data_IF_981910485950
#
_entry.id   IF_981910485950
#
_cell.length_a   1.000
_cell.length_b   1.000
_cell.length_c   1.000
_cell.angle_alpha   90.00
_cell.angle_beta   90.00
_cell.angle_gamma   90.00
#
_symmetry.space_group_name_H-M   'P 1'
#
loop_
_entity.id
_entity.type
_entity.pdbx_description
1 polymer ?
#
# COMPACT_ATOMS: atom_id res chain seq x y z
N UNK A 1 -108.59 -17.75 -35.25
CA UNK A 1 -108.37 -18.94 -34.87
C UNK A 1 -107.96 -19.31 -32.84
N UNK A 2 -109.08 -18.73 -32.29
CA UNK A 2 -109.19 -19.20 -31.09
C UNK A 2 -110.36 -20.22 -30.71
N UNK A 3 -110.05 -21.20 -30.71
CA UNK A 3 -111.03 -22.39 -30.01
C UNK A 3 -110.13 -23.77 -30.26
N UNK A 4 -109.31 -24.05 -29.97
CA UNK A 4 -108.02 -25.12 -29.77
C UNK A 4 -107.38 -25.24 -28.87
N UNK A 5 -107.63 -23.96 -27.63
CA UNK A 5 -106.73 -23.93 -26.43
C UNK A 5 -107.09 -25.11 -25.24
N UNK A 6 -108.33 -25.33 -25.23
CA UNK A 6 -108.94 -25.70 -24.11
C UNK A 6 -109.33 -27.02 -23.80
N UNK A 7 -109.23 -27.76 -25.15
CA UNK A 7 -109.88 -29.56 -25.17
C UNK A 7 -108.12 -29.96 -24.87
N UNK A 8 -108.91 -30.61 -24.05
CA UNK A 8 -107.56 -31.63 -23.47
C UNK A 8 -106.48 -31.10 -22.19
N UNK A 9 -107.23 -29.81 -22.02
CA UNK A 9 -106.27 -28.86 -20.72
C UNK A 9 -105.77 -29.50 -19.79
N UNK A 10 -106.66 -30.98 -19.19
CA UNK A 10 -106.39 -31.93 -18.07
C UNK A 10 -105.26 -32.60 -18.36
N UNK A 11 -105.45 -33.08 -19.73
CA UNK A 11 -103.57 -34.11 -19.83
C UNK A 11 -102.47 -33.22 -20.08
N UNK A 12 -102.85 -31.81 -21.15
CA UNK A 12 -101.30 -31.01 -21.28
C UNK A 12 -100.93 -30.65 -19.31
N UNK A 13 -101.95 -30.87 -18.43
CA UNK A 13 -101.39 -30.08 -17.17
C UNK A 13 -100.90 -31.32 -16.23
N UNK A 14 -101.23 -32.88 -16.79
CA UNK A 14 -100.77 -33.66 -16.01
C UNK A 14 -99.13 -34.11 -16.91
N UNK A 15 -99.15 -33.88 -17.70
CA UNK A 15 -97.95 -34.18 -19.05
C UNK A 15 -96.82 -33.05 -17.90
N UNK A 16 -97.59 -31.68 -17.88
CA UNK A 16 -96.20 -31.30 -17.50
C UNK A 16 -96.08 -31.18 -15.89
N UNK A 17 -96.90 -31.59 -15.11
CA UNK A 17 -96.57 -32.44 -13.75
C UNK A 17 -95.66 -33.35 -13.59
N UNK A 18 -95.92 -34.53 -14.47
CA UNK A 18 -94.88 -35.74 -14.84
C UNK A 18 -93.85 -34.95 -15.32
N UNK A 19 -93.69 -34.28 -15.99
CA UNK A 19 -92.60 -33.68 -16.65
C UNK A 19 -91.33 -32.83 -15.53
N UNK A 20 -92.24 -32.39 -14.66
CA UNK A 20 -91.54 -31.74 -13.58
C UNK A 20 -91.33 -32.67 -12.36
N UNK A 21 -92.24 -33.76 -12.21
CA UNK A 21 -91.89 -34.76 -11.31
C UNK A 21 -90.28 -35.62 -11.83
N UNK A 22 -90.65 -36.09 -13.02
CA UNK A 22 -89.58 -37.13 -13.58
C UNK A 22 -88.04 -35.52 -13.95
N UNK A 23 -88.07 -34.21 -14.22
CA UNK A 23 -87.41 -33.64 -14.23
C UNK A 23 -86.55 -33.48 -12.64
N UNK A 24 -87.90 -33.69 -11.49
CA UNK A 24 -87.19 -33.62 -9.83
C UNK A 24 -86.32 -34.91 -9.99
N UNK A 25 -87.12 -36.00 -9.88
CA UNK A 25 -86.73 -37.49 -10.17
C UNK A 25 -84.93 -37.24 -10.15
N UNK A 26 -85.16 -37.31 -11.34
CA UNK A 26 -83.53 -37.25 -12.33
C UNK A 26 -82.38 -36.26 -11.75
N UNK A 27 -82.99 -34.92 -11.36
CA UNK A 27 -81.79 -34.06 -10.68
C UNK A 27 -81.97 -34.41 -9.32
N UNK A 28 -82.74 -34.47 -8.23
CA UNK A 28 -82.77 -35.04 -6.95
C UNK A 28 -82.35 -36.79 -6.70
N UNK A 29 -83.11 -37.88 -6.96
CA UNK A 29 -82.57 -38.93 -6.63
C UNK A 29 -81.39 -39.16 -7.26
N UNK A 30 -81.31 -39.16 -8.86
CA UNK A 30 -80.36 -38.99 -9.31
C UNK A 30 -78.85 -38.55 -8.67
N UNK A 31 -78.34 -39.21 -7.77
CA UNK A 31 -77.04 -38.52 -7.46
C UNK A 31 -75.83 -37.90 -8.40
N UNK A 32 -76.14 -36.89 -8.72
CA UNK A 32 -74.87 -36.42 -9.59
C UNK A 32 -73.87 -36.09 -8.93
N UNK A 33 -72.66 -37.31 -9.27
CA UNK A 33 -71.70 -36.88 -9.02
C UNK A 33 -71.36 -35.75 -9.36
N UNK A 34 -70.71 -34.94 -8.76
CA UNK A 34 -69.45 -33.54 -9.28
C UNK A 34 -68.30 -33.97 -9.02
N UNK A 35 -67.36 -33.83 -10.46
CA UNK A 35 -66.29 -33.55 -10.28
C UNK A 35 -65.51 -32.57 -10.32
N UNK A 36 -64.55 -32.02 -9.47
CA UNK A 36 -63.83 -30.60 -8.81
C UNK A 36 -62.31 -31.07 -9.25
N UNK A 37 -61.86 -30.01 -9.68
CA UNK A 37 -60.45 -29.52 -9.55
C UNK A 37 -60.24 -28.62 -8.10
N UNK A 38 -58.94 -29.33 -6.81
CA UNK A 38 -58.56 -28.46 -5.95
C UNK A 38 -56.99 -28.94 -6.05
N UNK A 39 -56.22 -27.36 -5.83
CA UNK A 39 -55.08 -26.75 -5.62
C UNK A 39 -54.76 -27.63 -3.83
N UNK A 40 -53.76 -28.58 -4.35
CA UNK A 40 -53.30 -29.02 -2.65
C UNK A 40 -52.06 -28.82 -2.58
N UNK A 41 -51.52 -28.13 -0.77
CA UNK A 41 -50.53 -28.22 -0.40
C UNK A 41 -49.61 -29.77 -0.59
N UNK A 42 -48.13 -29.96 -1.38
CA UNK A 42 -47.53 -31.05 -1.14
C UNK A 42 -46.09 -31.18 0.08
N UNK A 43 -46.67 -31.92 0.44
CA UNK A 43 -45.69 -32.02 1.82
C UNK A 43 -44.69 -33.54 1.36
N UNK A 44 -43.34 -33.06 1.48
CA UNK A 44 -42.64 -34.01 1.74
C UNK A 44 -42.64 -34.88 2.70
N UNK A 45 -42.77 -35.93 3.12
CA UNK A 45 -42.77 -37.11 4.32
C UNK A 45 -41.17 -38.15 4.23
N UNK A 46 -40.59 -38.11 5.58
CA UNK A 46 -39.76 -39.35 5.98
C UNK A 46 -38.43 -38.25 5.14
N UNK A 47 -38.38 -36.65 5.48
CA UNK A 47 -37.25 -36.16 5.26
C UNK A 47 -35.90 -36.47 6.16
N UNK A 48 -34.95 -36.60 5.14
CA UNK A 48 -33.61 -37.31 5.67
C UNK A 48 -32.93 -35.76 5.91
N UNK A 49 -32.17 -35.79 7.31
CA UNK A 49 -31.75 -34.28 7.86
C UNK A 49 -30.68 -34.02 7.15
N UNK A 50 -29.74 -35.16 6.43
CA UNK A 50 -28.63 -34.42 5.86
C UNK A 50 -29.02 -34.10 4.59
N UNK A 51 -30.06 -33.77 3.63
CA UNK A 51 -30.21 -33.59 2.65
C UNK A 51 -31.40 -32.20 2.24
N UNK A 52 -30.91 -31.40 1.73
CA UNK A 52 -31.91 -30.66 0.88
C UNK A 52 -32.60 -31.04 0.20
N UNK A 53 -33.80 -30.78 -1.10
CA UNK A 53 -34.58 -30.95 -1.72
C UNK A 53 -34.98 -30.25 -2.58
N UNK A 54 -34.13 -30.79 -3.71
CA UNK A 54 -34.28 -29.69 -5.20
C UNK A 54 -35.50 -29.86 -6.16
N UNK A 55 -35.70 -29.13 -6.71
CA UNK A 55 -37.04 -28.99 -7.61
C UNK A 55 -38.51 -29.75 -6.88
N UNK A 56 -38.44 -30.08 -5.58
CA UNK A 56 -39.85 -30.32 -5.15
C UNK A 56 -40.56 -29.09 -5.42
N UNK A 57 -42.05 -29.92 -6.43
CA UNK A 57 -42.81 -28.62 -6.69
C UNK A 57 -43.81 -28.82 -4.65
N UNK A 58 -44.52 -27.27 -4.91
CA UNK A 58 -44.85 -26.97 -3.36
C UNK A 58 -46.72 -27.68 -3.44
N UNK A 59 -46.90 -27.25 -4.38
CA UNK A 59 -48.72 -27.76 -5.29
C UNK A 59 -48.72 -28.89 -6.20
N UNK A 60 -50.06 -29.12 -6.02
CA UNK A 60 -50.47 -30.36 -7.19
C UNK A 60 -51.73 -30.21 -7.09
N UNK A 61 -52.15 -30.41 -8.26
CA UNK A 61 -53.51 -30.41 -8.70
C UNK A 61 -54.53 -32.12 -8.71
N UNK A 62 -55.45 -31.83 -7.72
CA UNK A 62 -56.17 -33.11 -7.48
C UNK A 62 -57.37 -32.97 -7.63
N UNK A 63 -57.89 -33.94 -8.09
CA UNK A 63 -59.51 -34.62 -8.88
C UNK A 63 -60.28 -35.40 -8.38
N UNK A 64 -61.06 -34.79 -7.53
CA UNK A 64 -62.06 -35.45 -6.76
C UNK A 64 -63.30 -35.30 -7.36
N UNK A 65 -63.99 -36.79 -6.86
CA UNK A 65 -65.79 -37.04 -7.36
C UNK A 65 -66.35 -36.92 -5.83
N UNK A 66 -67.33 -36.85 -5.79
CA UNK A 66 -67.98 -37.01 -4.30
C UNK A 66 -69.67 -36.69 -4.61
N UNK A 67 -70.11 -36.94 -3.54
CA UNK A 67 -71.45 -36.03 -3.13
C UNK A 67 -71.83 -34.91 -3.76
N UNK A 68 -72.46 -34.32 -4.11
CA UNK A 68 -73.42 -33.00 -4.20
C UNK A 68 -73.18 -31.97 -2.75
N UNK A 69 -73.75 -32.75 -1.94
CA UNK A 69 -73.29 -32.20 -0.47
C UNK A 69 -72.20 -31.69 -0.41
N UNK A 70 -71.17 -33.29 -0.20
CA UNK A 70 -69.69 -33.29 0.14
C UNK A 70 -68.93 -32.55 -0.52
N UNK A 71 -69.07 -31.96 -1.70
CA UNK A 71 -68.47 -31.16 -2.08
C UNK A 71 -68.60 -29.46 -2.15
N UNK A 72 -70.34 -29.43 -2.03
CA UNK A 72 -70.80 -28.11 -2.32
C UNK A 72 -71.15 -27.42 -0.81
N UNK A 73 -71.06 -27.88 0.13
CA UNK A 73 -71.78 -27.53 1.74
C UNK A 73 -70.26 -27.71 2.34
N UNK A 74 -69.53 -28.51 2.26
CA UNK A 74 -67.91 -28.34 2.78
C UNK A 74 -66.92 -27.91 2.53
N UNK A 75 -67.25 -26.85 1.22
CA UNK A 75 -66.60 -26.14 0.28
C UNK A 75 -65.18 -25.55 1.37
N UNK A 76 -65.00 -25.00 2.25
CA UNK A 76 -64.00 -24.29 3.31
C UNK A 76 -63.77 -24.84 3.92
N UNK A 77 -64.11 -25.37 4.98
CA UNK A 77 -63.37 -26.67 5.85
C UNK A 77 -62.37 -27.99 5.22
N UNK A 78 -62.53 -28.44 3.90
CA UNK A 78 -61.80 -29.55 3.64
C UNK A 78 -60.60 -29.02 2.89
N UNK A 79 -60.62 -27.88 2.20
CA UNK A 79 -59.17 -27.44 1.86
C UNK A 79 -57.88 -27.95 2.88
N UNK A 80 -58.00 -27.65 3.99
CA UNK A 80 -57.00 -27.86 5.61
C UNK A 80 -56.83 -29.53 5.98
N UNK A 81 -58.10 -30.27 4.95
CA UNK A 81 -57.76 -31.80 5.57
C UNK A 81 -57.61 -32.44 4.26
N UNK A 82 -57.66 -31.98 3.29
CA UNK A 82 -56.82 -32.81 1.97
C UNK A 82 -55.15 -32.72 2.10
N UNK A 83 -54.75 -33.80 2.81
CA UNK A 83 -53.12 -33.76 2.63
C UNK A 83 -52.62 -34.68 1.60
N UNK A 84 -51.75 -33.79 0.39
CA UNK A 84 -50.74 -34.56 -0.52
C UNK A 84 -49.50 -35.02 -0.19
N UNK A 85 -48.83 -35.97 0.10
CA UNK A 85 -47.29 -36.06 0.49
C UNK A 85 -46.99 -37.32 -0.85
N UNK A 86 -45.52 -36.84 -0.42
CA UNK A 86 -44.77 -37.61 -1.07
C UNK A 86 -43.39 -38.30 -0.21
N UNK A 87 -43.29 -39.48 -0.23
CA UNK A 87 -42.53 -40.04 0.73
C UNK A 87 -41.25 -40.16 -0.48
N UNK A 88 -40.19 -39.24 0.70
CA UNK A 88 -38.75 -39.40 -0.19
C UNK A 88 -37.58 -40.42 0.57
N UNK A 89 -38.18 -41.33 1.62
CA UNK A 89 -37.49 -42.23 2.45
C UNK A 89 -36.69 -42.96 1.44
N UNK A 90 -37.03 -43.58 -0.01
CA UNK A 90 -36.35 -43.83 -1.02
C UNK A 90 -35.26 -43.60 -2.09
N UNK A 91 -35.50 -41.96 -1.89
CA UNK A 91 -34.63 -41.23 -2.83
C UNK A 91 -33.63 -41.24 -2.79
N UNK A 92 -32.89 -41.41 -3.67
CA UNK A 92 -31.27 -41.75 -3.92
C UNK A 92 -30.86 -40.18 -3.91
N UNK A 93 -29.89 -40.22 -3.55
CA UNK A 93 -28.70 -38.77 -3.34
C UNK A 93 -28.21 -38.45 -4.63
N UNK A 94 -28.36 -37.06 -4.76
CA UNK A 94 -27.79 -36.37 -6.64
C UNK A 94 -27.89 -36.63 -7.36
N UNK A 95 -29.23 -37.65 -7.20
CA UNK A 95 -30.25 -37.84 -8.79
C UNK A 95 -31.66 -37.37 -8.67
N UNK A 96 -31.93 -37.21 -10.01
CA UNK A 96 -33.44 -36.86 -10.02
C UNK A 96 -34.17 -38.19 -9.88
N UNK A 97 -35.08 -38.08 -8.67
CA UNK A 97 -35.83 -39.28 -8.61
C UNK A 97 -37.52 -38.96 -8.40
N UNK A 98 -38.20 -40.04 -9.32
CA UNK A 98 -39.75 -39.74 -9.57
C UNK A 98 -40.15 -40.53 -8.11
N UNK A 99 -41.04 -39.18 -7.90
CA UNK A 99 -41.81 -39.93 -6.34
C UNK A 99 -43.15 -39.90 -6.69
N UNK A 100 -44.23 -41.07 -6.30
CA UNK A 100 -45.91 -40.84 -6.60
C UNK A 100 -46.16 -39.88 -5.15
N UNK A 101 -47.24 -39.13 -5.97
CA UNK A 101 -48.05 -38.59 -4.64
C UNK A 101 -49.12 -39.21 -4.36
N UNK A 102 -49.23 -39.14 -3.03
CA UNK A 102 -50.23 -39.86 -2.17
C UNK A 102 -50.91 -38.62 -1.71
N UNK A 103 -52.25 -39.16 -1.80
CA UNK A 103 -53.21 -38.32 -1.69
C UNK A 103 -54.31 -38.98 -0.53
N UNK A 104 -54.17 -38.83 0.45
CA UNK A 104 -55.32 -38.60 1.64
C UNK A 104 -56.06 -37.85 1.52
N UNK A 105 -57.75 -39.02 1.19
CA UNK A 105 -58.84 -37.66 0.83
C UNK A 105 -59.59 -38.28 2.47
N UNK A 106 -60.61 -37.43 2.83
CA UNK A 106 -61.67 -37.57 3.84
C UNK A 106 -62.60 -38.90 3.13
N UNK A 107 -63.40 -39.44 4.34
CA UNK A 107 -64.32 -40.74 4.08
C UNK A 107 -65.57 -39.87 3.12
N UNK A 108 -65.64 -40.70 2.11
CA UNK A 108 -66.99 -40.05 1.15
C UNK A 108 -66.32 -39.40 -0.15
N UNK A 109 -65.24 -39.04 -0.48
CA UNK A 109 -64.51 -38.50 -1.00
C UNK A 109 -63.57 -39.73 -2.40
N UNK A 110 -63.73 -39.89 -3.46
CA UNK A 110 -63.14 -40.48 -4.18
C UNK A 110 -61.88 -39.68 -5.27
N UNK A 111 -61.28 -40.42 -5.68
CA UNK A 111 -59.46 -39.81 -6.24
C UNK A 111 -59.79 -40.44 -7.27
N UNK A 112 -60.44 -39.03 -8.81
CA UNK A 112 -60.30 -39.77 -10.24
C UNK A 112 -58.67 -40.06 -10.42
N UNK A 113 -57.73 -38.00 -10.06
CA UNK A 113 -56.58 -37.88 -10.98
C UNK A 113 -55.78 -37.21 -10.29
N UNK A 114 -54.51 -37.25 -9.84
CA UNK A 114 -53.65 -36.17 -9.76
C UNK A 114 -52.72 -36.05 -10.98
N UNK A 115 -52.43 -34.46 -10.89
CA UNK A 115 -51.63 -33.67 -12.13
C UNK A 115 -50.71 -33.16 -11.03
N UNK A 116 -49.59 -33.34 -11.39
CA UNK A 116 -48.72 -34.62 -11.69
C UNK A 116 -49.02 -35.72 -11.04
N UNK A 117 -48.89 -36.95 -11.31
CA UNK A 117 -49.05 -38.43 -10.76
C UNK A 117 -47.90 -38.97 -9.97
N UNK A 118 -46.07 -38.07 -10.53
CA UNK A 118 -44.95 -38.14 -10.03
C UNK A 118 -44.76 -36.86 -9.91
N UNK A 119 -43.66 -36.63 -8.68
CA UNK A 119 -42.78 -35.31 -8.91
C UNK A 119 -41.87 -35.62 -8.80
N UNK A 120 -40.88 -34.79 -9.35
CA UNK A 120 -39.49 -35.18 -9.72
C UNK A 120 -38.56 -33.99 -8.56
N UNK A 121 -37.96 -35.07 -7.64
CA UNK A 121 -37.29 -34.25 -6.38
C UNK A 121 -35.54 -34.75 -6.66
N UNK A 122 -35.20 -34.23 -6.41
CA UNK A 122 -33.70 -34.39 -6.35
C UNK A 122 -33.27 -33.85 -4.55
N UNK A 123 -32.86 -34.77 -3.67
CA UNK A 123 -32.13 -35.15 -2.99
C UNK A 123 -30.57 -34.46 -2.65
N UNK A 124 -29.73 -33.27 -2.24
CA UNK A 124 -28.56 -32.85 -2.54
C UNK A 124 -28.13 -33.61 -1.06
N UNK A 125 -27.03 -33.54 -0.85
CA UNK A 125 -26.20 -34.34 0.59
C UNK A 125 -26.08 -32.73 0.74
N UNK A 126 -26.06 -32.12 2.39
CA UNK A 126 -25.67 -31.04 3.06
C UNK A 126 -24.40 -31.37 3.74
N UNK A 127 -23.59 -30.90 3.91
CA UNK A 127 -22.31 -30.67 4.72
C UNK A 127 -22.02 -29.63 5.20
N UNK A 128 -21.12 -29.70 6.35
CA UNK A 128 -20.75 -28.64 7.45
C UNK A 128 -19.06 -28.93 7.31
N UNK A 129 -18.74 -27.69 7.60
CA UNK A 129 -17.32 -27.90 7.34
C UNK A 129 -16.94 -26.40 7.85
N UNK A 130 -15.39 -26.87 8.54
CA UNK A 130 -14.53 -25.39 8.68
C UNK A 130 -13.78 -25.46 7.87
N UNK A 131 -13.37 -24.01 7.74
CA UNK A 131 -12.52 -23.44 6.92
C UNK A 131 -11.93 -22.23 7.83
N UNK A 132 -10.38 -21.98 7.03
CA UNK A 132 -9.76 -20.81 7.61
C UNK A 132 -9.88 -19.49 6.75
N UNK A 133 -9.76 -18.29 7.42
CA UNK A 133 -10.10 -17.18 6.57
C UNK A 133 -8.56 -16.79 6.74
N UNK A 134 -8.45 -16.63 5.00
CA UNK A 134 -7.14 -15.87 4.45
C UNK A 134 -7.47 -14.64 4.11
N UNK A 135 -6.36 -13.55 5.05
CA UNK A 135 -6.12 -11.96 4.84
C UNK A 135 -5.41 -11.80 3.80
N UNK A 136 -6.08 -10.96 2.66
CA UNK A 136 -4.89 -10.74 1.44
C UNK A 136 -5.11 -8.69 1.28
N UNK A 137 -4.38 -8.16 1.79
CA UNK A 137 -3.45 -6.99 1.41
C UNK A 137 -3.47 -6.74 0.40
N UNK A 138 -4.40 -5.53 0.46
CA UNK A 138 -4.12 -4.41 -1.17
C UNK A 138 -3.41 -3.47 -0.78
N UNK A 139 -2.77 -3.08 -2.14
CA UNK A 139 -2.03 -1.45 -1.94
C UNK A 139 -0.71 -1.96 -1.28
N UNK A 140 -0.13 -0.99 -0.64
CA UNK A 140 1.44 -1.16 0.12
C UNK A 140 1.09 0.37 0.86
N UNK A 141 1.29 0.15 2.00
CA UNK A 141 1.07 0.85 3.18
C UNK A 141 2.06 2.26 3.31
N UNK A 142 2.14 3.85 3.74
CA UNK A 142 2.57 4.93 3.46
C UNK A 142 4.59 4.55 3.33
N UNK A 143 5.03 5.72 2.77
CA UNK A 143 6.24 5.23 2.79
C UNK A 143 6.85 5.64 4.57
N UNK A 144 7.86 4.87 4.80
CA UNK A 144 8.47 5.04 6.43
C UNK A 144 7.07 4.28 7.35
N UNK A 145 6.73 3.53 7.19
CA UNK A 145 5.47 2.66 7.41
C UNK A 145 5.79 0.90 7.18
N UNK A 146 5.64 0.20 8.04
CA UNK A 146 5.41 -1.46 7.78
C UNK A 146 4.23 -1.92 8.57
N UNK A 147 3.92 -2.94 7.52
CA UNK A 147 2.64 -4.16 8.22
C UNK A 147 3.53 -5.02 9.17
N UNK A 148 2.85 -4.45 10.25
CA UNK A 148 3.62 -5.42 11.24
C UNK A 148 2.83 -6.87 11.63
N UNK A 149 1.47 -7.19 11.56
CA UNK A 149 0.73 -8.09 11.83
C UNK A 149 -0.67 -7.89 11.27
N UNK A 150 -1.06 -8.23 10.78
CA UNK A 150 -2.62 -8.84 10.24
C UNK A 150 -3.26 -10.09 11.10
N UNK A 151 -4.69 -9.97 10.47
CA UNK A 151 -5.39 -11.02 11.07
C UNK A 151 -6.79 -11.22 11.12
N UNK A 152 -7.49 -11.82 10.78
CA UNK A 152 -9.36 -11.97 10.94
C UNK A 152 -9.63 -12.52 11.97
N UNK A 153 -11.26 -11.93 12.76
CA UNK A 153 -11.68 -12.68 13.73
C UNK A 153 -13.24 -12.32 13.42
N UNK A 154 -13.74 -14.12 13.32
CA UNK A 154 -12.93 -15.15 13.93
C UNK A 154 -12.14 -15.60 12.86
N UNK A 155 -10.82 -16.50 12.93
CA UNK A 155 -9.27 -17.28 12.04
C UNK A 155 -10.80 -18.70 11.05
N UNK A 156 -11.64 -19.12 11.93
CA UNK A 156 -12.27 -20.24 11.31
C UNK A 156 -13.71 -19.75 11.16
N UNK A 157 -14.52 -20.19 9.85
CA UNK A 157 -15.87 -19.89 9.75
C UNK A 157 -16.01 -21.38 8.96
N UNK A 158 -17.75 -21.17 9.73
CA UNK A 158 -18.20 -22.69 8.91
C UNK A 158 -19.10 -22.88 7.69
N UNK A 159 -18.72 -23.45 6.84
CA UNK A 159 -19.02 -23.51 5.64
C UNK A 159 -20.47 -24.45 5.64
N UNK A 160 -21.58 -24.01 5.00
CA UNK A 160 -22.38 -25.24 5.18
C UNK A 160 -23.42 -24.97 3.72
N UNK A 161 -23.37 -25.91 3.06
CA UNK A 161 -24.36 -26.02 1.78
C UNK A 161 -23.65 -27.46 0.85
N UNK A 162 -24.18 -28.00 -0.07
CA UNK A 162 -24.32 -29.04 -1.17
C UNK A 162 -22.77 -29.79 -0.99
N UNK A 163 -22.88 -30.48 -0.50
CA UNK A 163 -21.32 -31.54 -0.58
C UNK A 163 -20.54 -31.54 -1.54
N UNK A 164 -20.49 -31.72 -3.00
CA UNK A 164 -20.09 -31.65 -4.14
C UNK A 164 -19.89 -29.88 -4.20
N UNK A 165 -20.45 -28.91 -3.88
CA UNK A 165 -19.49 -27.62 -3.71
C UNK A 165 -18.69 -27.09 -2.58
N UNK A 166 -18.78 -27.58 -1.68
CA UNK A 166 -17.99 -27.50 -0.11
C UNK A 166 -16.40 -28.56 -0.74
N UNK A 167 -16.41 -29.44 -1.28
CA UNK A 167 -15.57 -30.32 -1.95
C UNK A 167 -14.53 -28.97 -2.61
N UNK A 168 -14.95 -28.04 -3.29
CA UNK A 168 -14.59 -27.38 -4.07
C UNK A 168 -14.29 -26.21 -4.33
N UNK A 169 -14.01 -26.01 -2.42
CA UNK A 169 -13.70 -24.31 -1.67
C UNK A 169 -12.56 -24.36 -1.69
N UNK A 170 -11.18 -23.91 -1.83
CA UNK A 170 -9.52 -23.81 -1.57
C UNK A 170 -9.85 -22.68 -0.16
N UNK A 171 -10.45 -21.77 -0.53
CA UNK A 171 -9.73 -20.63 0.45
C UNK A 171 -10.92 -19.72 0.68
N UNK A 172 -11.25 -19.20 1.89
CA UNK A 172 -11.85 -18.18 2.63
C UNK A 172 -10.77 -17.08 2.44
N UNK A 173 -11.47 -15.85 1.47
CA UNK A 173 -10.64 -14.65 1.39
C UNK A 173 -11.51 -13.22 2.33
N UNK A 174 -10.45 -13.02 2.62
CA UNK A 174 -10.81 -11.47 3.29
C UNK A 174 -9.78 -10.22 2.54
N UNK A 175 -10.08 -9.17 2.11
CA UNK A 175 -9.46 -7.99 1.49
C UNK A 175 -9.52 -7.08 2.44
N UNK A 176 -8.28 -6.86 2.54
CA UNK A 176 -8.07 -5.02 3.23
C UNK A 176 -7.20 -4.27 2.63
N UNK A 177 -7.68 -3.08 2.31
CA UNK A 177 -6.68 -2.20 1.56
C UNK A 177 -6.06 -1.42 2.87
N UNK A 178 -4.95 -1.35 2.54
CA UNK A 178 -3.54 -0.32 3.13
C UNK A 178 -3.07 0.59 2.45
N UNK A 179 -3.41 0.24 1.12
CA UNK A 179 -2.86 2.20 0.50
C UNK A 179 -2.30 3.09 1.24
N UNK A 180 -1.44 3.26 1.22
CA UNK A 180 -0.95 4.73 1.97
C UNK A 180 -1.76 5.44 3.16
N UNK A 181 -1.72 3.98 3.84
CA UNK A 181 -2.25 4.03 5.27
C UNK A 181 -1.03 4.28 5.89
N UNK A 182 -0.59 4.95 7.28
CA UNK A 182 -0.07 5.33 8.41
C UNK A 182 -0.65 4.87 9.55
N UNK A 183 -1.53 4.55 10.00
CA UNK A 183 -2.15 4.12 11.13
C UNK A 183 -2.81 2.42 10.88
N UNK A 184 -2.50 2.07 12.13
CA UNK A 184 -3.63 0.57 12.04
C UNK A 184 -5.33 0.56 12.15
N UNK A 185 -5.55 -0.40 11.65
CA UNK A 185 -7.70 -0.10 11.78
C UNK A 185 -7.64 -1.79 11.77
N UNK A 186 -9.25 -1.25 11.98
CA UNK A 186 -9.88 -2.65 12.67
C UNK A 186 -11.30 -2.33 11.79
N UNK A 187 -11.54 -3.23 10.42
CA UNK A 187 -12.78 -3.26 9.31
C UNK A 187 -13.71 -4.68 9.78
N UNK A 188 -14.82 -4.45 9.54
CA UNK A 188 -15.75 -5.91 9.43
C UNK A 188 -15.57 -5.59 7.80
N UNK A 189 -15.59 -7.06 7.38
CA UNK A 189 -15.63 -7.49 5.68
C UNK A 189 -16.12 -8.67 5.46
N UNK A 190 -16.90 -8.63 4.73
CA UNK A 190 -17.71 -9.54 4.46
C UNK A 190 -17.01 -10.92 3.55
N UNK A 191 -16.42 -12.00 3.78
CA UNK A 191 -16.20 -12.92 3.07
C UNK A 191 -16.39 -13.35 1.81
N UNK A 192 -15.46 -13.84 1.26
CA UNK A 192 -15.61 -14.46 -0.25
C UNK A 192 -14.78 -15.34 -0.24
N UNK A 193 -15.81 -16.52 -1.03
CA UNK A 193 -14.78 -17.85 -1.87
C UNK A 193 -14.73 -18.38 -2.98
N UNK A 194 -13.00 -18.28 -2.64
CA UNK A 194 -12.16 -18.35 -3.64
C UNK A 194 -12.64 -19.66 -4.16
N UNK A 195 -12.98 -20.04 -5.60
CA UNK A 195 -13.76 -21.53 -6.04
C UNK A 195 -12.56 -22.14 -7.06
N UNK A 196 -12.28 -23.03 -7.19
CA UNK A 196 -11.46 -23.93 -7.82
C UNK A 196 -12.10 -24.20 -9.36
N UNK A 197 -13.49 -23.55 -9.93
CA UNK A 197 -13.87 -23.49 -10.96
C UNK A 197 -15.00 -22.54 -10.81
N UNK A 198 -14.89 -21.44 -11.69
CA UNK A 198 -15.65 -20.19 -12.03
C UNK A 198 -17.39 -20.45 -12.07
N UNK A 199 -17.89 -20.72 -11.01
CA UNK A 199 -19.29 -20.67 -11.83
C UNK A 199 -20.22 -20.38 -10.41
N UNK A 200 -21.49 -19.81 -10.95
CA UNK A 200 -22.52 -18.86 -10.02
C UNK A 200 -23.13 -19.97 -9.50
N UNK A 201 -22.82 -21.00 -9.12
CA UNK A 201 -23.51 -22.29 -8.37
C UNK A 201 -23.36 -22.23 -7.26
N UNK A 202 -22.24 -21.36 -6.25
CA UNK A 202 -22.15 -21.52 -5.16
C UNK A 202 -22.93 -20.21 -4.42
N UNK A 203 -24.25 -19.61 -4.53
CA UNK A 203 -25.82 -18.99 -3.93
C UNK A 203 -26.05 -19.90 -3.22
N UNK A 204 -25.95 -21.44 -2.97
CA UNK A 204 -26.41 -22.31 -1.95
C UNK A 204 -25.75 -22.42 -0.80
N UNK A 205 -24.36 -21.87 -0.68
CA UNK A 205 -23.48 -21.91 0.47
C UNK A 205 -23.52 -20.90 1.24
N UNK A 206 -23.61 -21.46 2.33
CA UNK A 206 -23.75 -20.24 3.87
C UNK A 206 -22.58 -20.13 4.43
N UNK A 207 -21.82 -19.00 4.75
CA UNK A 207 -20.73 -18.64 5.80
C UNK A 207 -21.37 -18.76 7.18
N UNK A 208 -20.68 -18.72 8.52
CA UNK A 208 -21.15 -18.63 9.70
C UNK A 208 -20.00 -17.99 10.30
N UNK A 209 -19.78 -16.93 10.75
CA UNK A 209 -20.75 -15.96 10.25
C UNK A 209 -20.47 -15.34 8.54
N UNK A 210 -20.79 -14.41 8.22
CA UNK A 210 -21.18 -13.93 6.91
C UNK A 210 -19.56 -12.71 6.84
N UNK A 211 -19.43 -12.65 7.86
CA UNK A 211 -18.14 -11.35 8.32
C UNK A 211 -17.04 -11.92 9.35
N UNK A 212 -16.34 -11.22 8.88
CA UNK A 212 -15.40 -10.96 9.87
C UNK A 212 -14.79 -9.89 10.27
N UNK A 213 -13.89 -9.68 11.82
CA UNK A 213 -13.16 -8.58 11.71
C UNK A 213 -12.05 -8.98 11.23
N UNK A 214 -11.22 -8.14 10.14
CA UNK A 214 -10.05 -7.51 9.95
C UNK A 214 -9.18 -6.62 10.83
N UNK A 215 -8.23 -6.98 11.23
CA UNK A 215 -7.55 -6.34 12.32
C UNK A 215 -6.08 -6.46 11.52
N UNK A 216 -5.72 -4.97 11.44
CA UNK A 216 -4.06 -4.65 10.64
C UNK A 216 -3.20 -4.21 11.64
N UNK A 217 -2.20 -4.18 11.95
CA UNK A 217 -1.43 -3.37 12.67
C UNK A 217 0.02 -2.55 12.13
N UNK A 218 0.07 -1.51 11.79
CA UNK A 218 0.88 -0.80 10.76
C UNK A 218 1.62 0.16 11.94
N UNK A 219 3.02 -0.16 11.81
CA UNK A 219 3.86 0.50 12.24
C UNK A 219 4.74 1.57 11.44
N UNK A 220 5.46 2.60 12.43
CA UNK A 220 6.43 3.61 11.50
C UNK A 220 7.97 2.42 11.63
N UNK A 221 7.89 2.61 10.46
CA UNK A 221 9.43 1.56 9.98
C UNK A 221 10.82 2.91 10.61
N UNK A 222 11.30 2.36 11.60
CA UNK A 222 11.58 3.20 12.80
C UNK A 222 13.31 3.75 11.70
N UNK A 223 13.03 5.14 11.88
CA UNK A 223 14.41 5.36 10.76
C UNK A 223 14.76 7.01 11.67
N UNK A 224 16.07 7.17 11.88
CA UNK A 224 16.85 8.18 12.46
C UNK A 224 17.74 9.23 11.67
N UNK A 225 17.72 10.18 11.43
CA UNK A 225 18.29 11.49 10.67
C UNK A 225 19.80 11.02 11.48
N UNK A 226 21.09 11.17 10.80
CA UNK A 226 22.08 10.67 11.16
C UNK A 226 23.86 11.98 10.54
N UNK A 227 24.05 12.32 11.10
CA UNK A 227 24.93 12.96 11.10
C UNK A 227 26.22 12.62 9.74
N UNK A 228 26.39 12.96 8.81
CA UNK A 228 27.82 12.45 8.35
C UNK A 228 29.19 13.48 8.53
N UNK A 229 30.10 12.47 8.57
CA UNK A 229 31.68 13.04 9.55
C UNK A 229 32.49 12.11 7.87
N UNK A 230 33.43 13.37 7.58
CA UNK A 230 33.96 12.86 6.24
C UNK A 230 35.37 12.34 7.16
N UNK A 231 36.02 10.90 6.97
CA UNK A 231 37.25 10.92 7.13
C UNK A 231 38.40 11.12 6.29
N UNK A 232 39.04 11.91 7.13
CA UNK A 232 40.27 12.19 6.05
C UNK A 232 41.93 11.59 6.08
N UNK A 233 42.58 11.02 5.23
CA UNK A 233 43.74 10.30 5.25
C UNK A 233 44.50 11.05 4.81
N UNK A 234 45.61 11.26 5.37
CA UNK A 234 47.06 11.87 5.14
C UNK A 234 47.55 13.16 5.61
N UNK A 235 48.36 13.87 4.68
CA UNK A 235 48.36 15.27 5.43
C UNK A 235 48.92 16.09 3.99
N UNK A 236 47.98 17.49 3.94
CA UNK A 236 47.71 18.43 3.11
C UNK A 236 49.21 18.76 2.25
N UNK A 237 49.91 19.14 0.91
CA UNK A 237 51.11 19.59 0.92
C UNK A 237 51.49 20.68 1.86
N UNK A 238 52.95 20.89 2.11
CA UNK A 238 53.72 21.72 2.92
C UNK A 238 53.10 23.46 2.38
N UNK A 239 52.76 23.74 3.63
CA UNK A 239 52.30 25.44 3.47
C UNK A 239 50.75 25.74 3.32
N UNK A 240 50.22 24.33 2.98
CA UNK A 240 48.84 24.55 3.78
C UNK A 240 48.17 23.50 4.71
N UNK A 241 46.77 24.28 4.98
CA UNK A 241 46.09 23.55 6.10
C UNK A 241 44.69 23.58 5.33
N UNK A 242 44.04 22.60 6.03
CA UNK A 242 42.06 22.61 5.43
C UNK A 242 41.74 23.45 6.29
N UNK A 243 40.89 24.31 5.65
CA UNK A 243 40.00 25.43 6.19
C UNK A 243 38.66 25.04 6.48
N UNK A 244 37.97 24.04 5.74
CA UNK A 244 36.56 23.76 6.14
C UNK A 244 36.60 22.40 5.16
N UNK A 245 35.93 21.43 5.78
CA UNK A 245 34.94 20.25 4.86
C UNK A 245 33.65 20.47 5.15
N UNK A 246 33.19 20.10 3.60
CA UNK A 246 31.67 19.80 3.73
C UNK A 246 31.11 18.72 3.29
N UNK A 247 29.91 18.00 3.53
CA UNK A 247 29.38 16.97 3.52
C UNK A 247 28.09 17.48 2.49
N UNK A 248 27.71 16.97 1.53
CA UNK A 248 26.53 17.29 0.80
C UNK A 248 25.96 15.86 0.47
N UNK A 249 24.67 15.23 1.26
CA UNK A 249 24.44 15.91 2.08
C UNK A 249 24.91 16.11 3.67
N UNK A 250 24.47 17.05 4.54
CA UNK A 250 25.06 17.08 5.62
C UNK A 250 25.08 15.69 7.08
N UNK A 251 23.74 15.33 6.74
CA UNK A 251 22.94 14.23 7.24
C UNK A 251 21.96 13.18 6.47
N UNK A 252 22.17 11.95 6.92
CA UNK A 252 21.04 11.52 5.76
C UNK A 252 20.76 10.02 6.53
N UNK A 253 19.23 9.73 6.12
CA UNK A 253 18.11 9.00 6.83
C UNK A 253 18.75 7.67 6.88
N UNK A 254 19.11 6.97 7.91
CA UNK A 254 19.14 5.43 8.74
C UNK A 254 17.56 4.34 8.53
N UNK A 255 18.02 3.29 8.24
CA UNK A 255 16.51 2.63 8.54
C UNK A 255 16.64 1.27 8.89
N UNK A 256 16.17 0.95 10.13
CA UNK A 256 16.54 -0.35 10.67
C UNK A 256 15.87 -0.81 11.88
N UNK A 257 16.13 -1.61 13.00
CA UNK A 257 15.68 -1.70 14.32
C UNK A 257 15.73 -0.92 15.14
N UNK A 258 14.50 -0.21 15.76
CA UNK A 258 14.70 0.83 16.68
C UNK A 258 16.20 0.99 17.21
N UNK A 259 16.39 -0.06 18.29
CA UNK A 259 17.05 -0.57 18.95
C UNK A 259 19.25 -0.22 19.02
N UNK A 260 19.23 -0.63 17.06
CA UNK A 260 20.00 -0.37 16.59
C UNK A 260 20.39 1.16 15.71
N UNK A 261 19.59 1.47 15.52
CA UNK A 261 19.91 2.71 15.18
C UNK A 261 19.83 4.11 15.72
N UNK A 262 19.02 3.52 17.24
CA UNK A 262 19.17 4.86 18.42
C UNK A 262 20.55 4.67 18.32
N UNK A 263 21.54 3.67 18.78
CA UNK A 263 22.90 3.56 18.85
C UNK A 263 23.71 4.77 17.84
N UNK A 264 23.41 4.61 16.53
CA UNK A 264 24.14 5.05 15.61
C UNK A 264 24.25 7.05 16.39
N UNK A 265 25.38 7.33 16.13
CA UNK A 265 25.22 9.14 16.28
C UNK A 265 25.78 9.87 14.93
N UNK A 266 26.92 9.18 14.18
CA UNK A 266 27.24 9.74 13.06
C UNK A 266 27.39 8.24 12.25
N UNK A 267 27.25 8.92 10.61
CA UNK A 267 28.05 8.12 9.87
C UNK A 267 29.79 8.19 9.08
N UNK A 268 30.28 7.67 9.25
CA UNK A 268 31.55 7.96 8.47
C UNK A 268 31.57 7.78 7.22
N UNK A 269 32.55 8.55 6.34
CA UNK A 269 32.49 8.22 4.83
C UNK A 269 33.64 7.22 5.14
N UNK A 270 34.12 6.79 3.73
CA UNK A 270 34.92 5.96 3.16
C UNK A 270 36.04 7.30 3.24
N UNK A 271 37.55 7.18 3.43
CA UNK A 271 38.86 7.48 3.50
C UNK A 271 39.22 8.08 2.67
N UNK A 272 38.84 9.48 2.49
CA UNK A 272 39.47 10.32 1.55
C UNK A 272 41.26 11.02 2.02
N UNK A 273 41.84 10.37 0.62
CA UNK A 273 42.91 10.81 0.47
C UNK A 273 43.66 12.50 0.24
N UNK A 274 43.77 12.99 0.97
CA UNK A 274 43.97 14.45 0.86
C UNK A 274 45.61 14.31 0.91
N UNK A 275 47.02 13.51 0.75
CA UNK A 275 48.40 13.84 0.71
C UNK A 275 48.46 14.30 -0.53
N UNK A 276 49.34 15.51 -0.29
CA UNK A 276 50.07 16.32 -0.91
C UNK A 276 48.74 17.16 -1.90
N UNK A 277 47.79 17.32 -1.53
CA UNK A 277 47.21 18.22 -2.18
C UNK A 277 47.48 20.13 -2.01
N UNK A 278 47.17 20.74 -3.01
CA UNK A 278 47.77 22.27 -2.84
C UNK A 278 46.81 22.96 -3.29
N UNK A 279 45.62 22.43 -3.60
CA UNK A 279 44.59 22.99 -3.91
C UNK A 279 42.99 22.46 -3.36
N UNK A 280 42.12 22.87 -3.15
CA UNK A 280 40.44 22.33 -2.54
C UNK A 280 40.50 21.11 -3.62
N UNK A 281 39.44 20.18 -3.11
CA UNK A 281 39.08 18.87 -3.66
C UNK A 281 37.70 19.07 -3.52
N UNK A 282 37.18 18.66 -4.72
CA UNK A 282 35.76 17.98 -4.64
C UNK A 282 35.66 16.52 -5.11
N UNK A 283 34.90 15.82 -3.95
CA UNK A 283 34.91 14.30 -4.44
C UNK A 283 33.49 13.73 -3.98
N UNK A 284 33.41 12.89 -4.83
CA UNK A 284 32.06 11.67 -4.30
C UNK A 284 32.70 10.64 -3.66
N UNK A 285 32.00 10.24 -2.44
CA UNK A 285 32.44 9.53 -1.74
C UNK A 285 31.53 8.46 -0.86
N UNK A 286 31.96 7.29 -0.85
CA UNK A 286 30.60 6.10 -0.23
C UNK A 286 30.84 6.56 0.99
N UNK A 287 29.18 6.15 1.88
CA UNK A 287 29.10 6.27 3.45
C UNK A 287 29.92 4.57 3.81
N UNK A 288 30.80 5.11 4.60
CA UNK A 288 31.43 3.55 5.02
C UNK A 288 29.97 2.92 6.09
N UNK A 289 29.34 1.80 5.67
CA UNK A 289 28.47 1.18 6.40
C UNK A 289 28.67 -0.48 6.01
N UNK A 290 29.23 -1.12 6.80
CA UNK A 290 29.36 -2.17 7.02
C UNK A 290 27.88 -3.27 6.65
N UNK A 291 28.09 -4.35 6.06
CA UNK A 291 26.65 -5.20 5.68
C UNK A 291 26.33 -6.10 7.21
N UNK A 292 26.75 -6.15 8.15
CA UNK A 292 26.53 -6.29 9.45
C UNK A 292 25.97 -4.77 10.56
N UNK A 293 26.08 -3.44 10.20
CA UNK A 293 25.75 -2.91 11.01
C UNK A 293 24.36 -2.98 10.84
N UNK A 294 23.24 -4.17 10.53
CA UNK A 294 21.61 -3.69 11.08
C UNK A 294 20.92 -3.16 10.93
N UNK A 295 21.80 -1.79 9.62
CA UNK A 295 20.55 -0.87 8.89
C UNK A 295 20.77 -0.26 7.68
N UNK A 296 19.73 -0.07 7.02
CA UNK A 296 20.17 0.35 5.87
C UNK A 296 20.48 2.13 5.44
N UNK A 297 20.50 2.32 4.56
CA UNK A 297 21.20 3.74 4.34
C UNK A 297 20.75 3.99 3.01
N UNK A 298 19.52 5.37 2.87
CA UNK A 298 19.25 5.54 1.59
C UNK A 298 20.31 6.74 0.92
N UNK A 299 20.51 6.52 -0.48
CA UNK A 299 21.11 7.89 -1.12
C UNK A 299 22.72 7.69 -1.05
N UNK A 300 22.90 6.82 -1.24
CA UNK A 300 24.91 7.14 -2.16
C UNK A 300 24.98 7.12 -3.27
N UNK A 301 25.83 8.07 -3.50
CA UNK A 301 26.99 8.50 -3.08
C UNK A 301 26.83 10.33 -2.07
N UNK A 302 27.97 10.57 -1.47
CA UNK A 302 27.72 11.28 -0.50
C UNK A 302 28.95 12.79 -1.36
N UNK A 303 28.84 14.02 -1.76
CA UNK A 303 30.03 14.68 -2.44
C UNK A 303 30.60 15.10 -1.24
N UNK A 304 31.64 15.25 -1.13
CA UNK A 304 32.84 15.86 -0.24
C UNK A 304 33.56 17.07 -0.84
N UNK A 305 33.58 18.44 -0.12
CA UNK A 305 34.43 19.23 -0.29
C UNK A 305 35.16 19.79 0.28
N UNK A 306 36.72 19.96 0.28
CA UNK A 306 37.62 20.35 1.11
C UNK A 306 38.26 21.42 0.58
N UNK A 307 38.20 22.66 1.28
CA UNK A 307 38.57 24.01 1.11
C UNK A 307 40.26 23.73 1.44
N UNK A 308 41.11 24.49 1.23
CA UNK A 308 43.03 24.51 1.68
C UNK A 308 42.92 26.24 2.03
N UNK A 309 43.75 26.41 3.24
CA UNK A 309 43.98 27.81 3.13
C UNK A 309 45.38 27.74 3.59
N UNK A 310 46.25 27.95 2.53
CA UNK A 310 47.79 29.27 2.85
C UNK A 310 48.53 28.79 4.48
N UNK A 311 49.60 28.99 4.92
CA UNK A 311 49.72 28.88 6.04
C UNK A 311 51.03 30.07 6.13
N UNK A 312 50.47 31.84 6.72
CA UNK A 312 51.58 32.00 7.11
C UNK A 312 52.60 31.93 7.86
N UNK A 313 53.75 32.22 7.45
CA UNK A 313 54.88 32.88 8.64
C UNK A 313 55.53 33.87 8.49
N UNK A 314 56.23 34.19 9.79
CA UNK A 314 57.23 34.92 9.56
C UNK A 314 58.74 34.65 9.52
N UNK A 315 59.44 35.53 8.45
CA UNK A 315 60.69 34.70 8.33
C UNK A 315 61.77 36.00 8.26
N UNK A 316 62.65 36.14 8.87
CA UNK A 316 64.01 37.08 8.93
C UNK A 316 64.44 36.44 8.07
N UNK A 317 65.18 37.61 7.01
CA UNK A 317 66.37 37.71 6.08
C UNK A 317 67.34 38.88 6.39
N UNK A 318 68.00 38.44 6.43
CA UNK A 318 69.50 38.99 7.60
C UNK A 318 70.17 39.20 5.79
N UNK A 319 70.64 40.92 5.85
CA UNK A 319 71.67 41.56 5.16
C UNK A 319 71.41 41.63 3.35
N UNK A 320 69.88 41.51 3.55
CA UNK A 320 69.28 42.01 2.29
C UNK A 320 70.01 43.09 1.16
N UNK A 321 70.35 42.84 -0.03
CA UNK A 321 70.69 44.19 -0.81
C UNK A 321 69.28 45.03 -0.92
N UNK A 322 69.65 46.30 -1.33
CA UNK A 322 68.68 47.37 -1.23
C UNK A 322 68.81 47.85 -2.93
N UNK A 323 68.72 47.49 -4.22
CA UNK A 323 69.21 48.28 -5.32
C UNK A 323 68.11 49.85 -5.57
N UNK A 324 68.51 51.13 -5.26
CA UNK A 324 68.51 52.30 -5.64
C UNK A 324 67.74 52.13 -6.44
N UNK A 325 66.59 53.13 -6.83
CA UNK A 325 65.74 53.45 -8.01
C UNK A 325 66.76 54.57 -9.17
N UNK A 326 66.60 54.32 -9.92
CA UNK A 326 66.92 55.27 -11.07
C UNK A 326 66.84 56.42 -11.17
N UNK A 327 67.52 57.37 -10.90
CA UNK A 327 67.19 58.99 -11.08
C UNK A 327 68.05 59.42 -12.25
N UNK A 328 67.56 60.67 -12.72
CA UNK A 328 68.44 61.86 -13.68
C UNK A 328 69.62 61.59 -13.74
N UNK A 329 70.40 61.71 -15.20
CA UNK A 329 71.59 61.90 -15.39
C UNK A 329 71.92 62.96 -14.63
N UNK A 330 73.78 62.84 -13.56
CA UNK A 330 73.75 63.91 -13.14
C UNK A 330 73.92 63.72 -11.31
N UNK A 331 72.68 62.74 -10.68
CA UNK A 331 72.45 62.72 -9.54
C UNK A 331 73.11 61.22 -8.84
N UNK A 332 72.96 60.83 -8.12
CA UNK A 332 73.65 59.56 -7.42
C UNK A 332 72.68 59.24 -5.80
N UNK A 333 71.82 57.89 -5.45
CA UNK A 333 71.52 57.97 -4.68
C UNK A 333 72.49 57.25 -3.14
N UNK A 334 72.63 57.76 -2.24
CA UNK A 334 73.53 57.13 -1.78
C UNK A 334 73.02 56.58 -0.34
N UNK A 335 72.61 55.16 0.13
CA UNK A 335 72.14 54.39 0.74
C UNK A 335 72.81 54.41 2.24
N UNK A 336 72.07 55.21 3.41
CA UNK A 336 73.03 54.94 4.38
C UNK A 336 73.21 52.92 4.91
N UNK A 337 72.47 52.72 4.68
CA UNK A 337 73.36 51.18 4.74
C UNK A 337 72.64 50.35 3.27
N UNK A 338 73.75 49.86 3.01
CA UNK A 338 73.92 48.58 1.44
C UNK A 338 72.65 47.43 1.83
N UNK A 339 73.12 47.12 2.88
CA UNK A 339 72.26 46.04 3.48
C UNK A 339 71.43 46.22 4.54
N UNK A 340 69.93 45.63 4.76
CA UNK A 340 69.15 45.29 5.96
C UNK A 340 68.72 43.99 6.39
N UNK A 341 68.18 43.79 7.04
CA UNK A 341 67.53 42.73 8.29
C UNK A 341 66.25 42.88 7.53
N UNK A 342 65.48 42.16 7.16
CA UNK A 342 63.76 42.28 7.06
C UNK A 342 63.41 41.26 7.41
N UNK A 343 62.02 41.31 8.45
CA UNK A 343 60.72 40.82 8.57
C UNK A 343 60.04 40.68 7.20
N UNK A 344 59.29 39.28 6.52
CA UNK A 344 58.59 39.56 5.81
C UNK A 344 57.96 38.26 6.48
N UNK A 345 56.45 38.71 6.42
CA UNK A 345 55.08 37.65 6.13
C UNK A 345 54.43 37.43 5.17
N UNK A 346 54.49 35.89 5.04
CA UNK A 346 53.87 35.89 3.37
C UNK A 346 53.66 34.05 3.67
N UNK A 347 53.18 33.48 2.52
CA UNK A 347 52.63 31.71 2.97
C UNK A 347 53.52 31.28 2.41
N UNK A 348 53.64 29.92 3.32
CA UNK A 348 55.45 28.77 3.50
C UNK A 348 55.48 28.56 2.29
N UNK A 349 54.69 28.34 1.25
CA UNK A 349 54.84 27.70 -0.17
C UNK A 349 55.75 28.69 -0.69
N UNK A 350 55.87 30.06 -0.23
CA UNK A 350 56.68 31.08 -1.23
C UNK A 350 57.38 31.69 -0.22
N UNK A 351 57.38 31.55 0.84
CA UNK A 351 59.18 31.88 1.62
C UNK A 351 60.14 30.64 1.30
N UNK A 352 59.39 29.61 1.18
CA UNK A 352 60.41 28.65 0.34
C UNK A 352 61.07 28.38 -0.84
N UNK A 353 60.55 29.45 -1.69
CA UNK A 353 60.76 29.83 -3.14
C UNK A 353 61.95 31.16 -2.66
N UNK A 354 62.03 31.72 -1.98
CA UNK A 354 62.78 33.08 -1.49
C UNK A 354 64.17 32.61 -0.82
N UNK A 355 65.33 32.28 -1.79
CA UNK A 355 66.10 32.15 -0.83
C UNK A 355 67.14 33.46 -0.43
N UNK A 356 67.59 33.67 0.23
CA UNK A 356 68.06 34.55 1.03
C UNK A 356 69.32 35.63 0.13
N UNK A 357 69.77 34.67 -1.02
CA UNK A 357 70.90 35.69 -1.41
C UNK A 357 70.65 35.52 -3.01
N UNK A 358 69.22 35.48 -3.19
CA UNK A 358 68.59 36.02 -4.49
C UNK A 358 67.69 36.96 -4.11
N UNK A 359 67.13 37.63 -3.05
CA UNK A 359 65.96 38.67 -2.44
C UNK A 359 67.35 39.47 -2.85
N UNK A 360 66.51 41.00 -3.84
CA UNK A 360 67.26 42.34 -3.91
C UNK A 360 66.00 43.16 -3.08
N UNK A 361 66.00 44.11 -2.33
CA UNK A 361 64.64 45.30 -2.28
C UNK A 361 64.72 46.52 -3.71
N UNK A 362 64.08 46.37 -4.55
CA UNK A 362 63.60 47.57 -5.07
C UNK A 362 63.11 48.63 -4.13
N UNK A 363 63.84 50.01 -4.44
CA UNK A 363 63.44 51.21 -3.62
C UNK A 363 62.36 51.95 -4.57
N UNK A 364 61.77 52.73 -4.31
CA UNK A 364 60.93 53.52 -4.71
C UNK A 364 61.09 55.15 -3.85
N UNK A 365 61.41 56.05 -4.47
CA UNK A 365 61.14 57.13 -4.26
C UNK A 365 59.73 57.73 -3.55
N UNK A 366 59.28 58.14 -2.75
CA UNK A 366 58.12 58.20 -2.00
C UNK A 366 57.93 59.79 -1.46
N UNK A 367 57.37 60.62 -2.02
CA UNK A 367 57.03 62.15 -1.73
C UNK A 367 57.38 63.09 -2.81
N UNK A 368 57.28 64.50 -2.73
CA UNK A 368 57.40 65.92 -3.62
C UNK A 368 59.09 66.16 -3.80
N UNK A 369 59.78 65.59 -3.36
CA UNK A 369 61.50 65.54 -3.30
C UNK A 369 61.91 65.20 -4.46
N UNK A 370 61.23 65.11 -5.72
CA UNK A 370 61.98 64.97 -6.78
C UNK A 370 63.01 65.80 -7.61
N UNK A 371 63.69 67.27 -6.84
CA UNK A 371 64.43 67.93 -7.52
C UNK A 371 65.52 68.14 -6.30
N UNK A 372 66.73 67.77 -6.12
CA UNK A 372 67.47 68.33 -5.09
C UNK A 372 68.77 67.53 -4.57
N UNK A 373 69.51 67.96 -3.83
CA UNK A 373 71.00 66.94 -2.95
C UNK A 373 69.90 67.19 -1.54
N UNK A 374 69.40 65.80 -0.58
CA UNK A 374 68.53 66.26 0.43
C UNK A 374 68.10 64.56 1.14
N UNK A 375 67.80 64.52 2.37
CA UNK A 375 67.23 63.09 2.35
C UNK A 375 66.03 63.07 2.00
N UNK A 376 66.00 61.64 1.47
CA UNK A 376 64.57 61.32 1.05
C UNK A 376 63.82 60.24 2.06
N UNK A 377 62.72 59.49 1.65
CA UNK A 377 62.44 58.07 1.99
C UNK A 377 62.17 57.08 0.74
N UNK A 378 62.63 55.87 1.05
CA UNK A 378 62.87 55.10 0.31
C UNK A 378 61.66 54.06 0.47
N UNK A 379 60.45 53.96 -0.25
CA UNK A 379 59.74 52.43 0.05
C UNK A 379 60.38 51.47 -0.34
N UNK A 380 60.52 50.10 0.10
CA UNK A 380 60.98 48.65 -0.21
C UNK A 380 59.69 48.26 -0.29
N UNK A 381 60.01 47.00 -1.33
CA UNK A 381 59.40 46.42 -1.99
C UNK A 381 60.84 44.61 -2.49
N UNK A 382 59.98 43.38 -2.52
CA UNK A 382 60.95 42.43 -2.99
C UNK A 382 60.84 42.69 -4.46
N UNK A 383 62.10 42.58 -5.16
CA UNK A 383 62.34 42.43 -6.50
C UNK A 383 61.75 41.56 -7.32
N UNK A 384 60.72 41.42 -8.00
CA UNK A 384 60.09 40.70 -9.06
C UNK A 384 58.61 39.80 -7.79
N UNK A 385 58.40 40.13 -6.49
CA UNK A 385 57.36 39.86 -5.77
C UNK A 385 56.05 40.10 -6.71
N UNK A 386 55.59 38.73 -7.43
CA UNK A 386 53.85 39.19 -7.59
C UNK A 386 52.81 38.56 -7.00
N UNK A 387 53.27 38.81 -5.44
CA UNK A 387 52.12 38.66 -4.62
C UNK A 387 52.82 39.75 -3.75
N UNK A 388 51.55 40.37 -3.18
CA UNK A 388 51.92 41.36 -1.61
C UNK A 388 52.17 40.42 -0.31
N UNK A 389 53.45 40.88 -0.54
CA UNK A 389 54.44 40.45 0.63
C UNK A 389 54.70 41.95 2.08
N UNK A 390 54.25 41.30 3.25
CA UNK A 390 54.46 42.51 4.34
C UNK A 390 55.53 42.37 4.56
N UNK A 391 56.49 43.35 4.43
CA UNK A 391 58.08 43.52 4.84
C UNK A 391 57.80 44.39 5.88
N UNK A 392 58.78 44.54 6.94
CA UNK A 392 59.19 45.25 8.14
C UNK A 392 61.03 45.11 8.39
N UNK A 393 61.46 46.26 8.10
CA UNK A 393 60.94 47.93 7.80
C UNK A 393 60.03 47.87 6.46
N UNK A 394 59.15 48.78 5.95
CA UNK A 394 58.46 49.06 4.70
C UNK A 394 59.12 50.27 4.15
N UNK A 395 60.50 51.03 5.03
CA UNK A 395 60.52 52.31 4.50
C UNK A 395 62.07 52.31 4.99
N UNK A 396 63.01 53.40 4.74
CA UNK A 396 64.64 53.48 4.51
C UNK A 396 64.96 54.72 4.22
N UNK A 397 65.77 55.47 5.19
CA UNK A 397 66.08 56.76 4.46
C UNK A 397 67.18 56.54 3.76
N UNK A 398 67.38 57.27 2.56
CA UNK A 398 68.65 57.31 1.89
C UNK A 398 69.00 58.88 1.70
N UNK A 399 70.14 59.10 0.70
CA UNK A 399 70.18 60.31 0.69
C UNK A 399 70.89 61.07 -1.19
N UNK A 400 70.23 61.65 -1.43
CA UNK A 400 70.57 61.94 -3.09
C UNK A 400 71.86 62.97 -3.11
N UNK A 401 72.91 62.79 -3.48
CA UNK A 401 74.35 63.67 -3.94
C UNK A 401 74.35 63.71 -5.25
N UNK A 402 75.00 65.07 -5.76
CA UNK A 402 75.49 64.98 -7.16
C UNK A 402 76.71 64.35 -7.29
N UNK A 403 76.33 63.95 -8.52
CA UNK A 403 77.58 62.64 -9.09
C UNK A 403 79.00 63.18 -9.17
#
# INVERSE_FOLDING_TARGET
>A
MRYLAFENFWLRALSVILAVIGWFYVNVIVNPVVERQFEVELALTEKRSDCAYKNAMSKVNIFIRGGRREIIENYYPVKSKMVATANVSKAVADTANKISVNVALPRGLELIKTEPREIEVTPVLIEERTAEVSVILQGTVKQGYYVKSYGAEPAMVRIKGPQKLIGGVKRILATADVANLDAGFTQKQQLTLVELSASAEYADVSLTPKEAEISVDIQPFPSKQVNIVAQISGKVGPGYKIATILCEPQAILIKGPAETIEKVNEILTEPVDVSNIKSGLVQNVNLNVPADSGYAVENKPVSITITLQPVYKNQKFSKVKINPPAIEPGYEIVLEKEFIDILVNAPVNKLNELDSTSISLDSKITGEGSHGTGSVILELAIHGAGVPLEIKPQQIKANIKLK
#
